data_IF_045376225852
#
_entry.id   IF_045376225852
#
_cell.length_a   1.000
_cell.length_b   1.000
_cell.length_c   1.000
_cell.angle_alpha   90.00
_cell.angle_beta   90.00
_cell.angle_gamma   90.00
#
_symmetry.space_group_name_H-M   'P 1'
#
loop_
_entity.id
_entity.type
_entity.pdbx_description
1 polymer ?
#
# COMPACT_ATOMS: atom_id res chain seq x y z
N UNK A 1 1.16 -0.44 -4.08
CA UNK A 1 -0.21 -1.75 -3.84
C UNK A 1 0.84 -2.74 -3.43
N UNK A 2 -0.38 -3.73 -3.39
CA UNK A 2 0.57 -4.99 -2.76
C UNK A 2 0.44 -5.82 -3.83
N UNK A 3 1.57 -6.87 -3.80
CA UNK A 3 1.30 -7.66 -4.74
C UNK A 3 0.05 -9.05 -4.29
N UNK A 4 -0.50 -9.25 -5.19
CA UNK A 4 -1.64 -10.54 -5.00
C UNK A 4 -2.29 -11.04 -6.82
N UNK A 5 -2.99 -11.80 -6.39
CA UNK A 5 -3.76 -12.73 -7.40
C UNK A 5 -4.14 -11.72 -8.25
N UNK A 6 -4.54 -10.28 -7.98
CA UNK A 6 -5.26 -9.26 -8.51
C UNK A 6 -4.40 -8.63 -9.50
N UNK A 7 -3.14 -8.84 -8.67
CA UNK A 7 -2.27 -7.87 -9.61
C UNK A 7 -1.40 -8.31 -10.90
N UNK A 8 -1.73 -9.96 -10.61
CA UNK A 8 -0.55 -10.71 -11.80
C UNK A 8 -1.12 -10.67 -13.06
N UNK A 9 -2.35 -10.36 -13.82
CA UNK A 9 -2.54 -10.25 -15.42
C UNK A 9 -1.85 -8.92 -15.65
N UNK A 10 -1.66 -7.96 -14.81
CA UNK A 10 -1.26 -6.09 -15.10
C UNK A 10 0.42 -6.33 -15.21
N UNK A 11 1.14 -7.20 -14.23
CA UNK A 11 2.59 -7.82 -14.31
C UNK A 11 2.36 -8.47 -15.63
N UNK A 12 1.76 -8.99 -16.33
CA UNK A 12 2.45 -10.03 -17.23
C UNK A 12 1.72 -9.10 -18.38
N UNK A 13 1.07 -8.45 -18.78
CA UNK A 13 1.12 -7.49 -19.69
C UNK A 13 2.04 -6.59 -19.81
N UNK A 14 2.90 -5.86 -18.60
CA UNK A 14 3.67 -5.25 -18.55
C UNK A 14 4.49 -5.45 -17.30
N UNK A 15 5.89 -5.77 -17.11
CA UNK A 15 7.08 -6.35 -16.06
C UNK A 15 7.18 -5.02 -15.21
N UNK A 16 7.04 -3.81 -15.66
CA UNK A 16 6.99 -2.72 -15.14
C UNK A 16 6.21 -2.05 -14.42
N UNK A 17 4.80 -2.87 -13.60
CA UNK A 17 3.95 -2.30 -13.09
C UNK A 17 4.31 -3.52 -11.56
N UNK A 18 5.41 -4.03 -11.80
CA UNK A 18 5.71 -5.14 -10.62
C UNK A 18 6.74 -3.58 -9.77
N UNK A 19 7.25 -2.60 -10.00
CA UNK A 19 7.93 -1.63 -9.52
C UNK A 19 6.97 -0.62 -8.59
N UNK A 20 5.88 -0.87 -8.76
CA UNK A 20 4.62 -0.19 -8.24
C UNK A 20 4.18 -1.02 -6.86
N UNK A 21 4.49 -1.91 -6.96
CA UNK A 21 4.10 -3.48 -5.97
C UNK A 21 4.89 -3.58 -4.11
N UNK A 22 4.39 -3.52 -3.66
CA UNK A 22 5.06 -3.59 -2.12
C UNK A 22 5.03 -5.39 -2.20
N UNK A 23 5.66 -6.50 -1.28
CA UNK A 23 5.03 -7.50 -0.79
C UNK A 23 4.24 -7.74 0.11
N UNK A 24 3.69 -8.71 0.26
CA UNK A 24 2.64 -8.74 1.37
C UNK A 24 2.90 -8.75 2.64
N UNK A 25 4.18 -8.95 2.74
CA UNK A 25 4.51 -9.48 3.83
C UNK A 25 5.16 -7.90 4.97
N UNK A 26 4.78 -6.61 4.12
CA UNK A 26 4.23 -5.62 4.81
C UNK A 26 2.90 -5.43 5.67
N UNK A 27 1.72 -6.36 5.38
CA UNK A 27 0.34 -6.53 6.09
C UNK A 27 0.75 -7.44 6.93
N UNK A 28 1.15 -8.36 6.62
CA UNK A 28 1.30 -9.31 7.93
C UNK A 28 2.29 -8.81 8.85
N UNK A 29 3.00 -7.85 8.69
CA UNK A 29 4.47 -7.34 10.12
C UNK A 29 3.09 -6.57 10.85
N UNK A 30 1.81 -5.51 10.00
CA UNK A 30 1.63 -4.61 10.72
C UNK A 30 0.47 -5.25 10.93
N UNK A 31 -0.09 -6.57 10.64
CA UNK A 31 -1.01 -7.22 11.59
C UNK A 31 0.08 -7.42 12.83
N UNK A 32 1.28 -8.48 12.87
CA UNK A 32 1.55 -8.80 13.98
C UNK A 32 2.05 -7.11 14.79
N UNK A 33 2.18 -6.01 14.56
CA UNK A 33 2.28 -5.12 15.24
C UNK A 33 1.14 -4.81 16.05
N UNK A 34 -0.19 -4.78 15.00
CA UNK A 34 -1.60 -4.21 15.68
C UNK A 34 -1.75 -5.64 16.95
N UNK A 35 -2.05 -6.91 16.56
CA UNK A 35 -1.72 -7.85 17.74
C UNK A 35 -0.47 -7.55 18.93
N UNK A 36 0.38 -7.07 18.74
CA UNK A 36 0.98 -6.64 20.19
C UNK A 36 0.90 -5.65 20.52
N UNK A 37 -0.14 -4.79 19.98
CA UNK A 37 -0.33 -3.37 20.89
C UNK A 37 -1.50 -3.27 21.75
N UNK A 38 -1.10 -2.23 22.83
CA UNK A 38 -2.67 -2.11 23.66
C UNK A 38 -3.85 -2.07 22.83
N UNK A 39 -5.31 -3.15 23.35
CA UNK A 39 -6.19 -3.20 23.01
C UNK A 39 -6.64 -1.80 22.89
N UNK A 40 -6.39 -0.79 23.70
CA UNK A 40 -6.93 0.76 23.80
C UNK A 40 -6.32 1.56 23.00
N UNK A 41 -5.49 1.47 21.93
CA UNK A 41 -4.97 1.65 21.27
C UNK A 41 -5.12 1.68 19.72
N UNK A 42 -6.07 0.40 19.36
CA UNK A 42 -6.15 0.10 18.15
C UNK A 42 -7.71 -0.90 17.88
N UNK A 43 -8.04 -0.49 18.83
CA UNK A 43 -9.79 -0.69 18.92
C UNK A 43 -10.85 0.02 18.07
N UNK A 44 -11.12 -0.33 17.41
CA UNK A 44 -12.09 0.77 16.38
C UNK A 44 -11.63 1.84 15.35
N UNK A 45 -10.36 1.24 15.43
CA UNK A 45 -9.63 1.93 14.09
C UNK A 45 -9.57 1.27 12.77
N UNK A 46 -9.53 2.40 11.97
CA UNK A 46 -9.04 2.07 10.61
C UNK A 46 -7.59 2.42 10.47
N UNK A 47 -6.81 1.21 10.22
CA UNK A 47 -5.50 1.72 10.40
C UNK A 47 -4.61 1.31 8.85
N UNK A 48 -3.74 1.98 8.26
CA UNK A 48 -3.06 1.89 7.10
C UNK A 48 -1.55 0.81 7.24
N UNK A 49 -1.31 0.47 6.87
CA UNK A 49 -0.05 -0.68 6.60
C UNK A 49 0.72 0.45 7.20
N UNK A 50 1.14 1.07 6.06
CA UNK A 50 2.88 1.80 6.33
C UNK A 50 2.56 2.83 7.57
N UNK A 51 1.16 3.68 8.20
CA UNK A 51 1.05 4.45 8.79
C UNK A 51 1.56 3.89 10.11
N UNK A 52 0.90 2.68 10.58
CA UNK A 52 0.60 1.82 11.75
C UNK A 52 2.18 1.30 12.17
N UNK A 53 2.76 0.62 10.94
CA UNK A 53 4.07 0.53 11.11
C UNK A 53 5.12 1.43 11.61
N UNK A 54 4.89 2.99 10.83
CA UNK A 54 5.54 4.07 11.00
C UNK A 54 5.35 4.57 12.70
N UNK A 55 4.12 4.55 13.12
CA UNK A 55 3.66 5.12 13.94
C UNK A 55 4.10 4.58 15.44
N UNK A 56 3.57 3.16 15.19
CA UNK A 56 3.68 1.90 16.47
C UNK A 56 4.57 1.26 16.12
N UNK A 57 5.21 0.56 15.43
CA UNK A 57 6.74 -0.18 15.33
C UNK A 57 7.99 0.90 14.99
N UNK A 58 7.88 2.23 14.73
CA UNK A 58 9.33 2.71 14.38
C UNK A 58 9.48 2.35 12.80
N UNK A 59 9.46 1.95 11.93
CA UNK A 59 9.52 1.72 10.55
C UNK A 59 9.83 2.63 10.27
N UNK A 60 10.90 3.25 9.69
CA UNK A 60 11.34 4.43 8.73
C UNK A 60 11.69 3.98 7.65
N UNK A 61 12.22 2.77 6.80
CA UNK A 61 12.52 1.99 6.19
C UNK A 61 11.75 1.00 5.39
N UNK A 62 11.12 1.21 4.34
CA UNK A 62 9.95 0.36 3.89
C UNK A 62 10.49 0.05 2.14
N UNK A 63 12.33 0.06 2.21
CA UNK A 63 12.55 -0.45 1.31
C UNK A 63 12.36 -1.92 0.86
N UNK A 64 12.51 -3.04 2.28
CA UNK A 64 12.80 -4.01 2.46
C UNK A 64 11.26 -4.61 1.61
N UNK A 65 9.87 -4.00 1.98
CA UNK A 65 8.75 -4.35 1.11
C UNK A 65 8.35 -4.07 0.01
N UNK A 66 9.39 -3.55 -0.71
CA UNK A 66 9.69 -3.63 -2.50
C UNK A 66 9.84 -4.84 -3.45
N UNK A 67 9.00 -5.17 -4.06
CA UNK A 67 8.68 -6.16 -4.49
C UNK A 67 9.62 -6.28 -5.58
N UNK A 68 10.21 -5.14 -6.29
CA UNK A 68 11.67 -5.19 -7.06
C UNK A 68 12.60 -4.23 -5.96
N UNK A 69 13.74 -4.92 -6.14
CA UNK A 69 14.80 -4.13 -5.06
C UNK A 69 15.48 -2.60 -5.61
N UNK A 70 15.39 -1.88 -5.11
CA UNK A 70 15.68 -0.37 -5.25
C UNK A 70 13.98 0.34 -6.18
N UNK A 71 13.09 -0.58 -6.36
CA UNK A 71 12.13 0.25 -6.59
C UNK A 71 11.23 0.99 -5.37
N UNK A 72 10.73 2.21 -5.55
CA UNK A 72 10.39 2.92 -3.91
C UNK A 72 8.68 3.06 -4.53
N UNK A 73 7.95 2.11 -4.25
CA UNK A 73 6.30 2.00 -4.38
C UNK A 73 5.82 3.22 -4.05
N UNK A 74 4.62 3.99 -4.70
CA UNK A 74 4.50 4.88 -4.63
C UNK A 74 3.01 5.10 -3.28
N UNK A 75 3.32 6.08 -2.61
CA UNK A 75 2.20 6.19 -1.36
C UNK A 75 0.47 6.48 -2.41
N UNK A 76 -0.21 5.44 -2.03
CA UNK A 76 -1.94 5.25 -2.85
C UNK A 76 -2.99 6.01 -1.65
N UNK A 77 -2.61 5.90 -0.62
CA UNK A 77 -3.75 6.49 0.20
C UNK A 77 -3.08 8.01 0.57
N UNK A 78 -4.05 9.05 0.86
CA UNK A 78 -3.72 10.37 1.59
C UNK A 78 -3.01 10.14 2.49
N UNK A 79 -1.73 11.24 2.87
CA UNK A 79 -1.23 11.44 3.85
C UNK A 79 -1.70 11.79 4.96
N UNK A 80 -2.74 12.59 5.09
CA UNK A 80 -3.71 12.46 6.08
C UNK A 80 -5.06 12.44 5.88
N UNK A 81 -6.15 11.94 7.13
CA UNK A 81 -7.03 11.04 7.01
C UNK A 81 -7.78 12.62 7.91
N UNK A 82 -9.23 12.84 7.40
CA UNK A 82 -10.21 12.18 6.88
C UNK A 82 -11.01 12.54 5.70
N UNK A 83 -10.16 13.79 5.07
CA UNK A 83 -10.82 14.46 3.97
C UNK A 83 -10.45 13.66 2.84
N UNK A 84 -11.67 13.56 2.13
CA UNK A 84 -11.80 12.62 1.16
C UNK A 84 -10.88 13.70 -0.01
N UNK A 85 -10.51 14.55 -0.16
CA UNK A 85 -9.88 15.28 -0.90
C UNK A 85 -8.64 15.61 -0.23
N UNK A 86 -7.45 15.29 -1.06
CA UNK A 86 -6.17 15.17 -0.57
C UNK A 86 -5.56 15.82 -1.97
N UNK A 87 -4.07 16.51 -1.20
CA UNK A 87 -3.38 17.23 -2.11
C UNK A 87 -3.26 16.50 -3.85
N UNK A 88 -2.89 15.77 -3.55
CA UNK A 88 -2.69 14.69 -5.07
C UNK A 88 -3.89 13.98 -5.69
N UNK A 89 -5.27 15.19 -5.07
CA UNK A 89 -6.71 14.44 -5.89
C UNK A 89 -6.36 14.56 -7.46
N UNK A 90 -6.33 15.29 -8.21
CA UNK A 90 -5.98 15.37 -9.39
C UNK A 90 -4.27 14.57 -9.66
N UNK A 91 -3.83 14.07 -9.02
CA UNK A 91 -2.76 12.80 -9.11
C UNK A 91 -3.69 11.42 -9.46
N UNK A 92 -4.53 11.78 -10.56
CA UNK A 92 -5.15 9.79 -10.54
C UNK A 92 -4.06 8.68 -10.57
N UNK A 93 -2.52 9.20 -10.78
CA UNK A 93 -1.27 8.13 -11.13
C UNK A 93 -2.21 7.68 -12.70
N UNK A 94 -1.98 6.25 -13.02
CA UNK A 94 -2.39 5.14 -14.07
C UNK A 94 -4.11 5.44 -14.29
N UNK A 95 -4.67 6.02 -15.02
CA UNK A 95 -6.11 6.12 -14.88
C UNK A 95 -6.28 4.26 -15.70
N UNK A 96 -7.06 3.46 -15.62
CA UNK A 96 -7.67 2.76 -15.78
C UNK A 96 -9.17 2.57 -16.58
N UNK A 97 -9.44 2.16 -17.28
CA UNK A 97 -10.80 2.16 -18.43
C UNK A 97 -11.41 0.80 -18.25
N UNK A 98 -11.93 0.25 -17.11
CA UNK A 98 -12.09 -1.12 -17.32
C UNK A 98 -13.21 -1.36 -18.21
N UNK A 99 -13.90 -0.91 -18.90
CA UNK A 99 -15.10 -0.98 -19.88
C UNK A 99 -14.61 -0.98 -20.98
N UNK A 100 -13.26 -0.34 -21.57
CA UNK A 100 -12.14 -0.79 -22.78
C UNK A 100 -11.31 -2.01 -22.46
N UNK A 101 -11.05 -2.16 -21.41
CA UNK A 101 -9.69 -3.26 -21.37
C UNK A 101 -11.13 -4.74 -21.65
N UNK A 102 -11.24 -5.15 -22.77
CA UNK A 102 -12.09 -6.26 -23.14
C UNK A 102 -10.84 -7.20 -22.34
N UNK A 103 -12.04 -8.34 -21.55
CA UNK A 103 -11.53 -9.55 -21.41
C UNK A 103 -11.00 -10.41 -21.92
#
# INVERSE_FOLDING_TARGET
AIESAATQKFQAADPRESRDLRRPTIFSDAVLAILRAPAAAVNGELLLDEDFLRDHAGVVDFSKYALVPGAQPRRIMPAALPDLTVAEQDDEGKRYDSAKAKL
#
